data_IF_648703044967
#
_entry.id   IF_648703044967
#
_cell.length_a   1.000
_cell.length_b   1.000
_cell.length_c   1.000
_cell.angle_alpha   90.00
_cell.angle_beta   90.00
_cell.angle_gamma   90.00
#
_symmetry.space_group_name_H-M   'P 1'
#
loop_
_entity.id
_entity.type
_entity.pdbx_description
1 polymer ?
#
# COMPACT_ATOMS: atom_id res chain seq x y z
N UNK A 1 -12.15 7.81 -1.53
CA UNK A 1 -13.34 7.06 -1.79
C UNK A 1 -14.55 7.91 -1.23
N UNK A 2 -15.69 8.25 -2.07
CA UNK A 2 -16.82 8.78 -1.53
C UNK A 2 -17.35 7.17 -1.90
N UNK A 3 -18.93 7.53 -0.91
CA UNK A 3 -19.79 5.86 -0.63
C UNK A 3 -20.50 5.75 -2.27
N UNK A 4 -20.25 6.46 -3.04
CA UNK A 4 -20.85 6.53 -4.25
C UNK A 4 -19.74 5.41 -5.15
N UNK A 5 -18.24 6.12 -5.21
CA UNK A 5 -17.39 5.23 -5.57
C UNK A 5 -17.16 3.70 -5.62
N UNK A 6 -16.92 3.66 -3.83
CA UNK A 6 -17.17 2.35 -3.19
C UNK A 6 -18.04 1.20 -3.98
N UNK A 7 -19.51 1.67 -4.25
CA UNK A 7 -20.39 1.10 -4.45
C UNK A 7 -20.58 0.89 -5.98
N UNK A 8 -19.58 1.92 -6.78
CA UNK A 8 -19.39 1.33 -8.17
C UNK A 8 -17.80 0.37 -8.01
N UNK A 9 -16.72 0.33 -7.38
CA UNK A 9 -16.30 -0.64 -7.26
C UNK A 9 -16.61 -1.83 -6.73
N UNK A 10 -17.59 -1.94 -6.14
CA UNK A 10 -18.09 -3.17 -5.40
C UNK A 10 -19.04 -3.94 -6.92
N UNK A 11 -19.68 -3.21 -7.28
CA UNK A 11 -20.38 -3.49 -9.12
C UNK A 11 -19.67 -4.30 -9.90
N UNK A 12 -18.44 -3.96 -9.81
CA UNK A 12 -17.50 -3.82 -10.91
C UNK A 12 -16.92 -5.35 -10.14
N UNK A 13 -16.64 -6.21 -8.80
CA UNK A 13 -16.04 -7.22 -8.75
C UNK A 13 -16.95 -9.01 -9.27
N UNK A 14 -16.09 -9.91 -9.84
CA UNK A 14 -16.80 -10.52 -9.72
C UNK A 14 -17.56 -11.24 -8.70
N UNK A 15 -18.00 -12.32 -8.70
CA UNK A 15 -18.84 -12.82 -7.95
C UNK A 15 -18.65 -14.35 -6.82
N UNK A 16 -17.25 -14.57 -7.61
CA UNK A 16 -16.49 -15.37 -7.01
C UNK A 16 -15.25 -14.99 -6.35
N UNK A 17 -15.02 -15.00 -5.22
CA UNK A 17 -13.94 -14.50 -4.39
C UNK A 17 -12.50 -14.38 -4.98
N UNK A 18 -12.48 -15.81 -5.73
CA UNK A 18 -10.59 -15.84 -5.85
C UNK A 18 -10.65 -15.05 -7.41
N UNK A 19 -11.58 -14.96 -8.31
CA UNK A 19 -11.47 -13.98 -9.35
C UNK A 19 -11.56 -12.59 -8.57
N UNK A 20 -12.50 -12.48 -7.80
CA UNK A 20 -12.48 -10.96 -7.01
C UNK A 20 -11.12 -10.20 -6.57
N UNK A 21 -10.27 -11.44 -5.98
CA UNK A 21 -9.34 -10.86 -5.67
C UNK A 21 -7.87 -10.68 -6.66
N UNK A 22 -8.33 -11.93 -7.96
CA UNK A 22 -7.38 -11.27 -9.40
C UNK A 22 -7.97 -10.25 -9.58
N UNK A 23 -8.79 -10.19 -9.85
CA UNK A 23 -9.54 -9.05 -10.81
C UNK A 23 -8.84 -7.48 -9.72
N UNK A 24 -8.59 -7.20 -8.62
CA UNK A 24 -8.55 -6.56 -7.72
C UNK A 24 -6.92 -5.70 -8.46
N UNK A 25 -6.31 -7.14 -8.12
CA UNK A 25 -4.55 -7.37 -8.29
C UNK A 25 -4.57 -6.74 -9.74
N UNK A 26 -5.32 -7.42 -10.43
CA UNK A 26 -4.94 -7.09 -12.32
C UNK A 26 -5.25 -5.36 -12.61
N UNK A 27 -6.32 -4.33 -11.51
CA UNK A 27 -6.67 -3.70 -11.58
C UNK A 27 -5.31 -2.33 -11.49
N UNK A 28 -4.90 -2.88 -10.44
CA UNK A 28 -4.12 -2.14 -9.80
C UNK A 28 -2.74 -2.28 -10.35
N UNK A 29 -2.56 -3.34 -10.77
CA UNK A 29 -1.33 -3.22 -11.85
C UNK A 29 -1.32 -2.44 -13.27
N UNK A 30 -2.07 -2.91 -13.77
CA UNK A 30 -2.78 -2.15 -14.80
C UNK A 30 -2.79 -0.55 -14.71
N UNK A 31 -3.36 -0.02 -13.50
CA UNK A 31 -3.11 1.44 -13.43
C UNK A 31 -1.78 1.60 -12.66
N UNK A 32 -0.96 0.69 -12.40
CA UNK A 32 0.64 1.47 -11.83
C UNK A 32 1.26 0.92 -13.29
N UNK A 33 1.00 0.14 -14.73
CA UNK A 33 1.98 -0.19 -15.51
C UNK A 33 1.75 0.43 -16.53
N UNK A 34 0.64 0.48 -16.90
CA UNK A 34 0.24 0.81 -18.37
C UNK A 34 -0.64 1.99 -18.12
N UNK A 35 -2.08 2.04 -17.42
CA UNK A 35 -2.97 3.42 -17.38
C UNK A 35 -2.65 4.14 -16.59
N UNK A 36 -1.20 4.69 -16.46
CA UNK A 36 -1.03 5.75 -15.62
C UNK A 36 -1.13 6.91 -15.63
N UNK A 37 -1.41 7.98 -14.67
CA UNK A 37 -1.87 9.06 -14.71
C UNK A 37 -0.63 10.10 -15.51
N UNK A 38 0.69 10.30 -16.06
CA UNK A 38 1.13 10.96 -16.51
C UNK A 38 1.52 10.61 -18.04
N UNK A 39 1.46 9.10 -18.22
CA UNK A 39 2.34 8.34 -19.33
C UNK A 39 1.02 7.83 -19.80
N UNK A 40 0.13 7.11 -20.17
CA UNK A 40 -0.64 6.04 -20.36
C UNK A 40 -0.28 5.65 -21.60
N UNK A 41 -0.11 4.06 -21.37
CA UNK A 41 0.37 3.09 -22.38
C UNK A 41 -0.60 2.82 -23.32
N UNK A 42 -1.96 3.38 -23.80
CA UNK A 42 -3.03 3.11 -24.57
C UNK A 42 -2.84 2.29 -25.37
N UNK A 43 -1.94 2.16 -26.13
CA UNK A 43 -1.81 1.60 -27.38
C UNK A 43 -1.59 -0.35 -26.83
N UNK A 44 -1.28 -0.66 -25.10
CA UNK A 44 -1.09 -1.99 -25.27
C UNK A 44 -2.17 -2.05 -24.15
N UNK A 45 -2.87 -1.07 -23.44
CA UNK A 45 -3.88 -1.30 -22.62
C UNK A 45 -5.15 -2.77 -23.04
N UNK A 46 -5.04 -3.75 -22.42
CA UNK A 46 -6.06 -4.51 -22.69
C UNK A 46 -7.91 -4.39 -22.62
N UNK A 47 -7.95 -3.08 -22.00
CA UNK A 47 -9.19 -2.48 -21.69
C UNK A 47 -9.54 -1.04 -23.06
N UNK A 48 -8.64 -1.28 -23.78
CA UNK A 48 -8.24 0.07 -24.47
C UNK A 48 -10.45 0.33 -25.30
N UNK A 49 -10.28 -0.67 -25.92
CA UNK A 49 -11.64 -0.60 -26.95
C UNK A 49 -12.64 -0.30 -26.23
N UNK A 50 -12.88 -0.83 -24.88
CA UNK A 50 -13.91 -0.22 -23.50
C UNK A 50 -13.80 1.39 -22.89
N UNK A 51 -12.65 1.87 -23.43
CA UNK A 51 -12.03 3.02 -22.90
C UNK A 51 -12.77 4.26 -23.29
N UNK A 52 -13.69 4.89 -22.37
CA UNK A 52 -14.27 6.28 -22.12
C UNK A 52 -13.58 6.89 -22.71
N UNK A 53 -12.58 7.43 -21.66
CA UNK A 53 -11.69 8.14 -21.70
C UNK A 53 -10.76 8.26 -23.35
N UNK A 54 -10.39 7.39 -23.57
CA UNK A 54 -9.33 7.35 -24.71
C UNK A 54 -10.66 7.31 -25.94
N UNK A 55 -12.19 7.20 -26.16
CA UNK A 55 -12.91 7.29 -26.85
C UNK A 55 -13.37 8.96 -27.12
N UNK A 56 -13.18 9.53 -25.94
CA UNK A 56 -13.50 11.04 -26.07
C UNK A 56 -11.93 11.74 -26.21
N UNK A 57 -11.13 11.39 -27.35
CA UNK A 57 -10.15 11.66 -27.47
C UNK A 57 -8.81 12.20 -26.13
N UNK A 58 -8.80 11.64 -25.23
CA UNK A 58 -7.88 11.78 -24.04
C UNK A 58 -8.19 13.27 -23.68
N UNK A 59 -9.63 13.65 -23.07
CA UNK A 59 -9.46 15.34 -22.57
C UNK A 59 -8.29 15.18 -21.52
N UNK A 60 -7.93 16.27 -21.23
CA UNK A 60 -7.08 16.71 -20.30
C UNK A 60 -7.75 16.42 -19.12
N UNK A 61 -7.32 16.39 -17.78
CA UNK A 61 -8.00 16.53 -16.06
C UNK A 61 -7.97 18.12 -15.89
N UNK A 62 -8.97 18.49 -16.50
CA UNK A 62 -9.61 19.60 -15.11
C UNK A 62 -9.91 19.92 -13.76
N UNK A 63 -9.60 18.70 -13.48
CA UNK A 63 -9.76 18.74 -12.00
C UNK A 63 -8.91 19.73 -10.71
N UNK A 64 -8.92 20.38 -9.70
CA UNK A 64 -7.56 20.25 -8.83
C UNK A 64 -6.67 19.67 -8.35
N UNK A 65 -5.33 20.74 -8.83
CA UNK A 65 -4.38 19.67 -8.67
C UNK A 65 -4.39 19.27 -7.15
N UNK A 66 -3.77 17.61 -7.42
CA UNK A 66 -3.90 16.63 -6.48
C UNK A 66 -2.34 17.66 -5.51
N UNK A 67 -2.24 17.89 -3.99
CA UNK A 67 -1.21 17.82 -3.39
C UNK A 67 -0.45 16.90 -3.47
N UNK A 68 1.27 17.01 -4.07
CA UNK A 68 1.90 16.01 -3.62
C UNK A 68 2.11 15.65 -2.36
N UNK A 69 1.77 14.58 -2.00
CA UNK A 69 2.29 14.20 -0.57
C UNK A 69 3.84 13.99 0.02
N UNK A 70 4.07 14.83 0.72
CA UNK A 70 5.45 14.73 1.33
C UNK A 70 5.72 13.04 1.81
N UNK A 71 6.52 12.67 1.28
CA UNK A 71 6.87 11.75 2.25
C UNK A 71 7.98 11.68 2.95
N UNK A 72 9.01 12.84 2.61
CA UNK A 72 10.46 13.01 3.39
C UNK A 72 9.76 13.32 4.88
N UNK A 73 10.27 12.69 5.59
CA UNK A 73 10.08 13.27 7.27
C UNK A 73 8.60 12.92 7.93
N UNK A 74 8.33 11.70 6.90
CA UNK A 74 6.49 11.92 7.43
C UNK A 74 6.68 10.63 8.03
N UNK A 75 5.73 10.12 9.48
CA UNK A 75 5.66 8.96 9.98
C UNK A 75 5.90 7.94 8.97
N UNK A 76 5.05 7.72 7.84
CA UNK A 76 5.30 6.99 6.69
C UNK A 76 6.41 6.54 6.24
N UNK A 77 7.49 7.73 6.32
CA UNK A 77 8.64 7.15 6.19
C UNK A 77 9.24 6.06 7.32
N UNK A 78 9.18 6.80 8.14
CA UNK A 78 9.69 6.24 9.72
C UNK A 78 8.84 4.86 9.92
N UNK A 79 8.08 4.54 9.57
CA UNK A 79 7.24 3.40 9.62
C UNK A 79 8.00 2.27 8.76
N UNK A 80 8.04 2.85 7.22
CA UNK A 80 8.88 2.06 6.68
C UNK A 80 9.67 1.55 6.56
N UNK A 81 11.43 2.19 7.58
CA UNK A 81 12.35 2.16 8.19
C UNK A 81 12.55 1.30 8.61
N UNK A 82 11.44 1.32 9.86
CA UNK A 82 11.46 0.13 10.97
C UNK A 82 11.35 -1.60 10.42
N UNK A 83 10.27 -1.56 9.84
CA UNK A 83 9.74 -2.65 8.48
C UNK A 83 10.52 -2.77 7.69
N UNK A 84 11.65 -2.40 7.56
CA UNK A 84 12.83 -2.93 6.82
C UNK A 84 13.57 -3.60 7.91
N UNK A 85 14.31 -2.88 8.57
CA UNK A 85 14.94 -3.34 9.47
C UNK A 85 14.83 -4.74 10.06
N UNK A 86 13.32 -5.12 10.34
CA UNK A 86 12.51 -6.03 10.71
C UNK A 86 12.60 -7.41 9.98
N UNK A 87 12.49 -6.92 8.50
CA UNK A 87 12.69 -7.68 7.56
C UNK A 87 14.05 -8.79 6.84
N UNK A 88 14.55 -7.48 7.29
CA UNK A 88 15.67 -7.89 6.69
C UNK A 88 16.41 -8.64 7.96
N UNK A 89 16.24 -8.62 9.45
CA UNK A 89 16.85 -9.05 10.78
C UNK A 89 15.99 -10.76 10.71
N UNK A 90 16.37 -11.76 10.44
CA UNK A 90 16.15 -13.17 10.66
C UNK A 90 16.24 -13.60 12.38
N UNK A 91 14.61 -12.92 12.53
CA UNK A 91 13.85 -13.28 13.97
C UNK A 91 14.19 -11.87 14.59
N UNK A 92 13.90 -12.11 16.19
CA UNK A 92 13.52 -10.80 17.08
C UNK A 92 14.31 -9.40 16.65
N UNK A 93 14.34 -8.10 16.61
CA UNK A 93 14.91 -7.55 16.53
C UNK A 93 14.72 -6.80 18.27
N UNK A 94 15.81 -5.78 18.84
CA UNK A 94 16.14 -5.24 20.04
C UNK A 94 15.71 -3.69 19.51
N UNK A 95 14.54 -3.10 20.70
CA UNK A 95 14.54 -1.58 20.53
C UNK A 95 15.83 -0.46 19.90
N UNK A 96 16.94 -0.85 20.65
CA UNK A 96 18.10 -0.34 20.45
C UNK A 96 18.58 0.02 19.40
N UNK A 97 17.97 -1.53 17.83
CA UNK A 97 18.54 -1.23 16.71
C UNK A 97 17.60 -0.88 16.10
N UNK A 98 16.46 -0.58 16.37
CA UNK A 98 15.21 0.48 16.10
C UNK A 98 15.60 1.83 16.16
N UNK A 99 16.01 1.99 17.26
CA UNK A 99 16.27 3.45 17.52
C UNK A 99 17.38 4.07 16.60
N UNK A 100 18.19 3.63 15.89
CA UNK A 100 18.44 4.31 14.96
C UNK A 100 18.52 4.26 13.74
N UNK A 101 17.22 3.75 12.97
CA UNK A 101 16.95 4.42 11.65
C UNK A 101 16.07 5.59 11.76
N UNK A 102 16.19 6.40 12.47
CA UNK A 102 15.36 7.73 12.52
C UNK A 102 15.87 8.60 13.96
N UNK A 103 16.53 9.78 13.65
CA UNK A 103 16.96 10.62 14.62
C UNK A 103 16.04 11.14 15.88
N UNK A 104 14.42 11.18 15.32
CA UNK A 104 13.81 12.21 16.38
C UNK A 104 13.23 10.99 17.43
N UNK A 105 13.61 10.78 18.62
CA UNK A 105 13.14 10.01 19.40
C UNK A 105 11.56 9.89 19.14
N UNK A 106 10.88 10.56 19.51
CA UNK A 106 8.97 11.00 19.65
C UNK A 106 8.52 10.70 18.54
N UNK A 107 8.58 10.88 17.36
CA UNK A 107 8.43 10.74 16.42
C UNK A 107 8.45 8.73 15.57
N UNK A 108 9.84 8.18 15.83
CA UNK A 108 9.83 6.93 15.72
C UNK A 108 9.29 6.03 16.73
N UNK A 109 9.00 6.60 18.30
CA UNK A 109 8.30 5.86 19.17
C UNK A 109 6.64 5.77 18.54
N UNK A 110 5.93 7.10 18.25
CA UNK A 110 4.73 6.62 17.42
C UNK A 110 4.57 6.21 16.66
N UNK A 111 6.04 6.27 15.74
CA UNK A 111 5.30 5.41 14.19
C UNK A 111 5.84 3.78 14.93
N UNK A 112 6.56 3.40 15.78
CA UNK A 112 6.70 1.91 16.31
C UNK A 112 5.16 1.45 16.97
N UNK A 113 4.78 2.06 17.96
CA UNK A 113 3.80 2.05 18.71
C UNK A 113 2.33 1.85 17.84
N UNK A 114 2.43 3.13 16.72
CA UNK A 114 1.41 2.90 15.13
C UNK A 114 2.03 1.31 14.65
N UNK A 115 2.48 1.11 14.82
CA UNK A 115 2.97 -0.26 13.65
C UNK A 115 2.72 -1.23 14.48
N UNK A 116 2.29 -1.78 15.84
CA UNK A 116 1.90 -2.39 16.93
C UNK A 116 0.54 -2.40 16.97
N UNK A 117 -0.11 -1.45 17.05
CA UNK A 117 -1.52 -0.47 16.85
C UNK A 117 -2.35 -1.71 15.50
N UNK A 118 -1.19 -1.04 14.47
CA UNK A 118 -2.13 -2.15 13.29
C UNK A 118 -2.02 -3.68 12.98
N UNK A 119 -1.06 -4.30 14.21
CA UNK A 119 -0.77 -5.90 14.09
C UNK A 119 0.18 -5.92 13.23
N UNK A 120 1.00 -4.85 12.64
CA UNK A 120 2.21 -5.19 12.00
C UNK A 120 3.21 -5.30 12.37
N UNK A 121 3.70 -4.98 13.84
CA UNK A 121 5.04 -5.52 14.06
C UNK A 121 4.35 -6.14 15.69
N UNK A 122 4.65 -7.02 16.19
CA UNK A 122 4.73 -7.38 18.03
C UNK A 122 5.75 -7.57 18.56
N UNK A 123 5.21 -6.93 20.08
CA UNK A 123 6.09 -6.70 20.77
C UNK A 123 6.15 -7.82 21.29
N UNK A 124 7.07 -8.01 22.11
CA UNK A 124 7.41 -8.99 22.99
C UNK A 124 8.52 -8.42 24.42
N UNK A 125 8.76 -9.37 25.34
CA UNK A 125 9.55 -8.92 26.42
C UNK A 125 10.75 -8.24 26.57
N UNK A 126 10.79 -7.30 27.38
CA UNK A 126 12.30 -6.67 27.79
C UNK A 126 12.44 -5.71 26.36
N UNK A 127 11.62 -5.08 25.57
CA UNK A 127 11.87 -4.46 24.11
C UNK A 127 12.18 -4.92 22.84
N UNK A 128 12.26 -6.27 22.56
CA UNK A 128 11.90 -6.85 21.71
C UNK A 128 10.93 -6.78 20.20
N UNK A 129 11.08 -6.36 19.20
CA UNK A 129 9.82 -6.90 18.39
C UNK A 129 10.46 -7.79 17.25
N UNK A 130 9.09 -8.26 16.67
CA UNK A 130 9.37 -9.38 15.08
C UNK A 130 8.18 -8.80 14.23
N UNK A 131 8.06 -9.06 12.97
CA UNK A 131 6.94 -8.96 12.21
C UNK A 131 6.28 -10.61 12.85
N UNK A 132 4.83 -10.15 12.66
CA UNK A 132 4.33 -10.97 12.99
C UNK A 132 3.97 -12.49 12.32
N UNK A 133 4.35 -13.77 12.79
CA UNK A 133 4.08 -14.58 12.03
C UNK A 133 2.95 -15.19 11.41
N UNK A 134 3.21 -15.21 9.59
CA UNK A 134 2.30 -15.97 9.03
C UNK A 134 1.06 -16.75 9.96
N UNK A 135 -0.40 -16.41 9.75
CA UNK A 135 -1.49 -17.53 10.66
C UNK A 135 -0.58 -18.84 9.79
N UNK A 136 -0.96 -19.95 10.32
CA UNK A 136 -0.54 -21.17 9.25
C UNK A 136 -1.18 -21.21 8.49
N UNK A 137 -0.89 -21.86 6.98
CA UNK A 137 -1.63 -21.89 5.86
C UNK A 137 -2.61 -23.56 5.68
N UNK A 138 -4.01 -23.24 6.50
CA UNK A 138 -4.90 -24.20 6.28
C UNK A 138 -4.77 -24.96 5.49
N UNK A 139 -3.83 -25.97 5.31
CA UNK A 139 -3.63 -27.03 4.13
C UNK A 139 -4.70 -27.75 4.16
N UNK A 140 -5.36 -28.06 2.73
CA UNK A 140 -5.94 -28.85 2.07
C UNK A 140 -6.33 -29.90 2.34
#
# INVERSE_FOLDING_TARGET
MTVAERGLADGLLPADESAAALWSAAIMELGALVCTAAAPRCGSCPASADCAWLAAGQPPYEGPERPKQKFAGTDRQVRGLLLSVLRETAGPVQEQRLDLVWPAASQRKRALDGLVADGLVEPLPRGWYRLPLAPPTVGD
#
